data_IF_511096652816
#
_entry.id   IF_511096652816
#
_cell.length_a   1.000
_cell.length_b   1.000
_cell.length_c   1.000
_cell.angle_alpha   90.00
_cell.angle_beta   90.00
_cell.angle_gamma   90.00
#
_symmetry.space_group_name_H-M   'P 1'
#
loop_
_entity.id
_entity.type
_entity.pdbx_description
1 polymer ?
#
# COMPACT_ATOMS: atom_id res chain seq x y z
N UNK A 1 -12.62 13.52 -39.50
CA UNK A 1 -12.00 12.66 -38.34
C UNK A 1 -13.39 11.95 -38.00
N UNK A 2 -13.40 10.65 -37.35
CA UNK A 2 -14.09 9.89 -36.87
C UNK A 2 -14.16 9.06 -35.45
N UNK A 3 -14.80 9.96 -34.52
CA UNK A 3 -14.97 9.66 -33.03
C UNK A 3 -14.69 8.36 -33.03
N UNK A 4 -14.10 7.60 -32.74
CA UNK A 4 -14.03 5.99 -32.44
C UNK A 4 -14.50 6.32 -30.72
N UNK A 5 -16.48 6.36 -30.76
CA UNK A 5 -16.67 5.64 -28.91
C UNK A 5 -15.97 4.81 -28.47
N UNK A 6 -15.38 4.69 -27.49
CA UNK A 6 -14.67 3.51 -26.85
C UNK A 6 -16.14 2.81 -26.35
N UNK A 7 -16.74 1.79 -26.70
CA UNK A 7 -17.60 0.73 -25.95
C UNK A 7 -16.91 -0.01 -24.93
N UNK A 8 -17.31 1.17 -23.68
CA UNK A 8 -17.51 0.12 -22.10
C UNK A 8 -18.02 -1.28 -22.22
N UNK A 9 -17.56 -1.92 -22.19
CA UNK A 9 -17.98 -3.48 -21.71
C UNK A 9 -18.25 -3.36 -20.77
N UNK A 10 -19.92 -3.27 -20.72
CA UNK A 10 -20.59 -3.65 -19.18
C UNK A 10 -20.28 -4.89 -18.43
N UNK A 11 -20.30 -4.96 -17.65
CA UNK A 11 -19.42 -6.33 -16.85
C UNK A 11 -20.87 -6.95 -16.76
N UNK A 12 -20.72 -8.72 -16.79
CA UNK A 12 -21.51 -9.76 -16.78
C UNK A 12 -21.91 -9.64 -15.06
N UNK A 13 -23.38 -10.42 -14.87
CA UNK A 13 -23.65 -10.07 -13.22
C UNK A 13 -22.22 -10.86 -12.49
N UNK A 14 -22.37 -11.99 -13.06
CA UNK A 14 -21.28 -13.06 -12.60
C UNK A 14 -19.95 -12.59 -12.10
N UNK A 15 -19.70 -11.44 -12.79
CA UNK A 15 -18.41 -10.82 -12.91
C UNK A 15 -18.54 -9.81 -11.90
N UNK A 16 -19.95 -8.89 -11.92
CA UNK A 16 -20.12 -8.15 -10.30
C UNK A 16 -19.92 -8.93 -8.85
N UNK A 17 -20.47 -10.24 -9.44
CA UNK A 17 -20.75 -10.94 -7.88
C UNK A 17 -19.11 -11.63 -7.36
N UNK A 18 -18.34 -12.18 -8.80
CA UNK A 18 -16.85 -12.39 -8.90
C UNK A 18 -16.21 -11.17 -7.90
N UNK A 19 -15.98 -10.04 -8.32
CA UNK A 19 -15.81 -8.61 -7.76
C UNK A 19 -15.58 -8.74 -6.43
N UNK A 20 -16.87 -8.50 -5.95
CA UNK A 20 -17.16 -8.25 -4.82
C UNK A 20 -17.12 -9.66 -3.66
N UNK A 21 -16.91 -10.69 -3.99
CA UNK A 21 -16.40 -11.67 -3.52
C UNK A 21 -14.45 -11.65 -2.91
N UNK A 22 -13.99 -11.48 -4.19
CA UNK A 22 -12.56 -11.28 -3.94
C UNK A 22 -12.03 -9.89 -3.25
N UNK A 23 -12.74 -9.24 -3.18
CA UNK A 23 -12.55 -7.59 -2.58
C UNK A 23 -13.63 -7.15 -0.97
N UNK A 24 -14.27 -8.78 -0.73
CA UNK A 24 -15.23 -8.55 0.55
C UNK A 24 -14.57 -7.59 1.80
N UNK A 25 -12.67 -8.98 1.39
CA UNK A 25 -12.17 -8.18 2.97
C UNK A 25 -11.21 -6.83 2.94
N UNK A 26 -11.20 -6.35 1.94
CA UNK A 26 -11.00 -5.21 1.72
C UNK A 26 -12.09 -3.93 2.14
N UNK A 27 -13.28 -4.42 1.77
CA UNK A 27 -14.36 -3.41 1.97
C UNK A 27 -14.42 -3.72 3.75
N UNK A 28 -14.61 -5.00 4.30
CA UNK A 28 -15.40 -5.35 5.55
C UNK A 28 -13.69 -4.88 6.21
N UNK A 29 -12.91 -4.99 5.65
CA UNK A 29 -11.56 -4.02 7.04
C UNK A 29 -12.04 -2.92 7.18
N UNK A 30 -12.10 -2.05 6.22
CA UNK A 30 -12.69 -0.56 6.39
C UNK A 30 -13.35 -0.61 7.49
N UNK A 31 -14.86 -1.62 8.01
CA UNK A 31 -15.94 -1.01 8.67
C UNK A 31 -15.60 -1.01 10.63
N UNK A 32 -13.93 -1.54 10.85
CA UNK A 32 -13.70 -2.07 11.66
C UNK A 32 -11.74 -1.35 12.14
N UNK A 33 -11.67 -0.72 13.28
CA UNK A 33 -10.50 -0.65 13.57
C UNK A 33 -9.92 -0.08 12.54
N UNK A 34 -10.21 0.55 11.37
CA UNK A 34 -9.80 1.26 10.54
C UNK A 34 -9.16 2.62 10.44
N UNK A 35 -7.43 2.62 9.94
CA UNK A 35 -7.21 3.93 9.78
C UNK A 35 -6.76 4.67 8.45
N UNK A 36 -7.64 5.29 7.71
CA UNK A 36 -7.62 6.11 6.58
C UNK A 36 -6.39 6.59 6.54
N UNK A 37 -5.96 6.70 5.33
CA UNK A 37 -4.52 7.00 4.61
C UNK A 37 -4.08 8.12 4.83
N UNK A 38 -4.83 9.18 4.92
CA UNK A 38 -4.62 10.87 5.48
C UNK A 38 -4.08 10.88 7.00
N UNK A 39 -5.25 10.01 7.56
CA UNK A 39 -5.26 10.34 9.35
C UNK A 39 -3.98 9.36 9.45
N UNK A 40 -3.33 8.71 8.79
CA UNK A 40 -2.14 7.98 9.57
C UNK A 40 -0.90 8.97 8.79
N UNK A 41 -0.87 9.07 7.72
CA UNK A 41 -0.22 10.57 7.15
C UNK A 41 -0.19 11.45 8.44
N UNK A 42 -0.85 12.63 8.64
CA UNK A 42 -1.34 13.13 9.59
C UNK A 42 -0.72 12.80 11.21
N UNK A 43 -1.17 11.79 11.54
CA UNK A 43 -0.38 11.52 12.60
C UNK A 43 1.19 11.51 12.85
N UNK A 44 1.53 10.69 11.46
CA UNK A 44 3.30 10.59 10.93
C UNK A 44 3.79 11.97 11.31
N UNK A 45 3.12 13.08 10.29
CA UNK A 45 4.18 14.44 10.24
C UNK A 45 3.66 15.06 11.64
N UNK A 46 2.86 14.94 12.25
CA UNK A 46 2.73 15.50 13.47
C UNK A 46 3.64 14.97 14.78
N UNK A 47 4.20 13.82 14.41
CA UNK A 47 5.22 13.61 15.35
C UNK A 47 6.41 13.45 15.05
N UNK A 48 6.92 13.83 13.70
CA UNK A 48 7.89 14.43 12.86
C UNK A 48 8.13 15.16 13.02
N UNK A 49 7.18 16.36 13.44
CA UNK A 49 7.40 17.50 13.35
C UNK A 49 7.35 18.05 11.88
N UNK A 50 6.98 17.24 10.71
CA UNK A 50 6.87 18.29 9.63
C UNK A 50 5.81 18.59 8.89
N UNK A 51 5.75 18.71 7.40
CA UNK A 51 4.33 18.66 6.80
C UNK A 51 4.78 18.48 5.44
N UNK A 52 3.81 18.13 4.63
CA UNK A 52 3.74 17.84 3.42
C UNK A 52 4.48 18.68 2.83
N UNK A 53 5.31 19.75 2.90
CA UNK A 53 5.84 20.79 2.06
C UNK A 53 6.88 20.62 2.09
N UNK A 54 7.33 19.23 3.23
CA UNK A 54 9.01 19.37 3.61
C UNK A 54 9.90 18.18 2.64
N UNK A 55 10.72 18.50 2.57
CA UNK A 55 11.43 17.85 1.16
C UNK A 55 11.98 16.24 2.11
N UNK A 56 12.13 16.20 3.10
CA UNK A 56 11.84 14.63 3.49
C UNK A 56 10.41 13.76 3.29
N UNK A 57 9.81 14.47 3.78
CA UNK A 57 8.78 13.88 3.07
C UNK A 57 8.33 13.32 1.57
N UNK A 58 8.36 14.67 0.94
CA UNK A 58 8.66 14.01 -0.89
C UNK A 58 9.40 13.43 -1.42
N UNK A 59 10.46 13.12 -0.78
CA UNK A 59 11.55 12.25 -0.71
C UNK A 59 11.34 10.54 -0.48
N UNK A 60 10.87 10.51 0.93
CA UNK A 60 10.26 9.24 0.90
C UNK A 60 9.09 8.55 0.83
N UNK A 61 7.73 9.82 1.03
CA UNK A 61 6.86 8.88 1.11
C UNK A 61 6.06 9.17 -0.57
N UNK A 62 6.07 10.15 -0.97
CA UNK A 62 5.62 10.99 -1.87
C UNK A 62 6.51 9.91 -3.26
N UNK A 63 7.64 9.70 -3.36
CA UNK A 63 8.58 9.05 -4.18
C UNK A 63 8.63 7.50 -3.78
N UNK A 64 8.33 7.33 -2.75
CA UNK A 64 8.27 5.84 -2.25
C UNK A 64 6.65 5.80 -2.76
N UNK A 65 5.78 6.35 -2.59
CA UNK A 65 4.13 5.82 -3.54
C UNK A 65 4.44 5.95 -5.04
N UNK A 66 5.02 6.87 -5.36
CA UNK A 66 5.20 6.69 -6.80
C UNK A 66 6.44 5.47 -7.03
N UNK A 67 7.13 5.09 -6.38
CA UNK A 67 7.96 3.75 -6.57
C UNK A 67 7.13 2.29 -6.76
N UNK A 68 5.85 2.42 -5.70
CA UNK A 68 5.23 1.31 -5.58
C UNK A 68 4.47 1.56 -6.72
N UNK A 69 4.28 2.54 -6.89
CA UNK A 69 3.08 2.63 -8.30
C UNK A 69 3.37 2.12 -9.43
N UNK A 70 4.77 2.18 -9.64
CA UNK A 70 6.14 1.91 -10.87
C UNK A 70 6.17 0.44 -10.63
N UNK A 71 5.34 -0.49 -9.76
CA UNK A 71 5.81 -1.98 -9.32
C UNK A 71 7.01 -2.27 -9.11
N UNK A 72 7.83 -1.25 -8.46
CA UNK A 72 8.69 -1.55 -7.40
C UNK A 72 8.47 -1.91 -6.20
N UNK A 73 9.53 -2.80 -5.18
CA UNK A 73 9.18 -2.58 -4.09
C UNK A 73 9.93 -1.85 -3.06
N UNK A 74 9.03 -1.63 -1.99
CA UNK A 74 9.35 -0.74 -0.83
C UNK A 74 9.62 -1.44 -0.04
N UNK A 75 10.88 -1.37 0.70
CA UNK A 75 11.61 -2.52 1.77
C UNK A 75 11.49 -1.15 3.29
N UNK A 76 10.57 -1.92 3.57
CA UNK A 76 10.23 -1.32 5.15
C UNK A 76 11.51 -1.95 6.32
N UNK A 77 11.22 -1.80 7.42
CA UNK A 77 12.29 -2.13 8.59
C UNK A 77 11.79 -3.66 9.12
N UNK A 78 10.24 -4.30 9.21
CA UNK A 78 9.61 -5.64 9.08
C UNK A 78 9.84 -6.19 8.13
N UNK A 79 8.99 -5.51 6.77
CA UNK A 79 8.72 -6.50 6.02
C UNK A 79 9.50 -5.62 4.51
N UNK A 80 9.47 -5.86 3.30
CA UNK A 80 8.76 -5.49 2.16
C UNK A 80 7.77 -5.89 1.45
N UNK A 81 7.11 -4.45 0.67
CA UNK A 81 5.71 -4.10 0.10
C UNK A 81 6.19 -4.59 -1.25
N UNK A 82 5.92 -5.40 -2.04
CA UNK A 82 6.22 -5.79 -3.66
C UNK A 82 4.93 -6.01 -4.26
N UNK A 83 5.14 -6.71 -5.32
CA UNK A 83 4.28 -7.17 -6.09
C UNK A 83 4.29 -8.64 -6.36
N UNK A 84 3.14 -9.41 -6.90
CA UNK A 84 2.90 -10.72 -7.13
C UNK A 84 2.20 -11.07 -8.41
N UNK A 85 2.22 -12.15 -8.81
CA UNK A 85 0.89 -12.66 -9.61
C UNK A 85 0.06 -13.16 -9.49
N UNK A 86 -1.52 -12.60 -9.00
CA UNK A 86 -2.25 -13.54 -8.46
C UNK A 86 -3.56 -13.78 -9.40
N UNK A 87 -4.19 -14.53 -10.14
CA UNK A 87 -4.96 -15.08 -10.97
C UNK A 87 -6.11 -14.76 -10.82
N UNK A 88 -6.71 -14.69 -9.49
CA UNK A 88 -7.64 -14.37 -8.87
C UNK A 88 -8.23 -12.80 -8.66
N UNK A 89 -7.50 -12.21 -9.28
CA UNK A 89 -7.59 -11.04 -8.77
C UNK A 89 -7.39 -10.19 -10.46
N UNK A 90 -6.35 -10.58 -11.02
CA UNK A 90 -6.04 -10.17 -12.70
C UNK A 90 -5.38 -11.08 -13.19
N UNK A 91 -5.53 -11.33 -14.72
CA UNK A 91 -4.94 -12.06 -15.55
C UNK A 91 -3.48 -11.27 -16.05
N UNK A 92 -3.67 -10.19 -16.02
CA UNK A 92 -2.21 -9.21 -16.47
C UNK A 92 -1.86 -8.16 -15.74
N UNK A 93 -2.67 -7.61 -14.59
CA UNK A 93 -1.97 -6.81 -13.98
C UNK A 93 -1.17 -7.48 -12.32
N UNK A 94 -0.40 -6.96 -12.05
CA UNK A 94 0.14 -7.50 -10.31
C UNK A 94 0.08 -6.81 -9.54
N UNK A 95 -0.25 -7.77 -8.62
CA UNK A 95 -1.13 -7.10 -7.38
C UNK A 95 -0.30 -6.92 -5.99
N UNK A 96 -0.65 -6.58 -4.86
CA UNK A 96 0.60 -5.71 -3.76
C UNK A 96 0.46 -7.30 -2.89
N UNK A 97 1.57 -7.76 -2.35
CA UNK A 97 2.02 -8.81 -1.66
C UNK A 97 3.30 -8.04 -0.69
N UNK A 98 3.49 -9.17 0.03
CA UNK A 98 3.93 -8.63 1.81
C UNK A 98 5.37 -9.93 1.32
N UNK A 99 6.92 -9.62 1.11
CA UNK A 99 7.39 -10.63 1.11
C UNK A 99 8.83 -10.30 2.65
N UNK A 100 9.34 -10.82 2.84
CA UNK A 100 10.52 -10.77 3.79
C UNK A 100 11.92 -10.17 3.23
N UNK A 101 12.42 -11.06 1.97
CA UNK A 101 13.77 -10.70 1.23
C UNK A 101 13.40 -10.02 -0.38
N UNK A 102 14.20 -8.82 -0.52
CA UNK A 102 14.13 -8.54 -1.81
C UNK A 102 14.32 -9.37 -3.16
N UNK A 103 13.81 -8.97 -4.31
CA UNK A 103 13.29 -9.80 -5.67
C UNK A 103 15.33 -8.99 -6.23
N UNK A 104 16.05 -9.62 -6.50
CA UNK A 104 17.19 -9.29 -6.99
C UNK A 104 16.80 -9.13 -8.69
N UNK A 105 15.50 -8.96 -9.54
CA UNK A 105 15.29 -8.40 -10.44
C UNK A 105 14.41 -7.44 -10.91
N UNK A 106 14.32 -6.91 -9.85
CA UNK A 106 13.47 -5.63 -9.69
C UNK A 106 14.01 -4.48 -8.91
N UNK A 107 13.86 -3.32 -9.15
CA UNK A 107 14.25 -2.29 -7.58
C UNK A 107 13.08 -2.11 -6.59
N UNK A 108 14.44 -1.70 -5.49
CA UNK A 108 13.76 -2.00 -4.36
C UNK A 108 13.92 -0.33 -3.43
N UNK A 109 13.19 0.54 -3.10
CA UNK A 109 13.24 1.48 -2.84
C UNK A 109 13.06 1.66 -1.05
N UNK A 110 14.35 2.09 -0.55
CA UNK A 110 14.72 1.88 0.58
C UNK A 110 13.62 3.15 1.54
N UNK A 111 12.52 2.14 2.24
CA UNK A 111 12.05 2.72 3.26
C UNK A 111 12.14 2.54 5.34
N UNK A 112 13.84 1.68 4.97
CA UNK A 112 14.29 1.38 6.26
C UNK A 112 15.28 1.78 6.84
N UNK A 113 16.09 2.18 6.14
CA UNK A 113 17.55 2.89 6.41
C UNK A 113 18.17 4.09 5.55
N UNK A 114 18.75 4.93 5.82
CA UNK A 114 19.44 6.24 5.17
C UNK A 114 20.67 6.49 5.93
N UNK A 115 21.42 7.28 5.35
CA UNK A 115 22.64 7.46 6.10
C UNK A 115 22.68 8.73 6.76
N UNK A 116 21.63 9.89 6.53
CA UNK A 116 21.24 11.07 6.93
C UNK A 116 20.05 10.77 7.93
N UNK A 117 21.46 11.55 9.49
CA UNK A 117 19.72 11.16 10.50
C UNK A 117 18.91 11.91 10.64
N UNK A 118 18.49 12.72 10.36
CA UNK A 118 17.32 13.42 10.11
C UNK A 118 16.09 12.56 9.30
N UNK A 119 17.00 12.29 8.45
CA UNK A 119 16.17 11.63 7.28
C UNK A 119 15.58 9.92 7.99
N UNK A 120 16.40 9.34 8.51
CA UNK A 120 16.64 8.13 9.07
C UNK A 120 15.95 8.25 10.82
N UNK A 121 15.61 9.79 11.20
CA UNK A 121 14.54 9.91 12.12
C UNK A 121 13.01 9.62 11.99
N UNK A 122 12.85 10.60 10.58
CA UNK A 122 11.82 10.28 9.67
C UNK A 122 10.93 8.54 9.96
N UNK A 123 11.94 8.45 8.72
CA UNK A 123 11.72 6.65 8.81
C UNK A 123 11.52 5.72 10.25
N UNK A 124 12.28 6.26 10.89
CA UNK A 124 12.15 5.55 12.20
C UNK A 124 10.35 5.53 12.72
N UNK A 125 10.45 7.06 13.00
CA UNK A 125 8.99 7.49 13.32
C UNK A 125 7.67 6.69 12.88
N UNK A 126 8.40 6.87 11.19
CA UNK A 126 7.02 6.70 10.10
C UNK A 126 7.06 5.01 10.53
N UNK A 127 7.91 4.13 10.91
CA UNK A 127 8.04 2.59 11.05
C UNK A 127 7.32 2.35 12.19
N UNK A 128 7.81 2.78 13.18
CA UNK A 128 7.24 2.72 14.32
C UNK A 128 6.00 2.87 14.77
N UNK A 129 5.36 4.32 13.95
CA UNK A 129 3.90 4.30 14.23
C UNK A 129 3.32 3.51 13.70
N UNK A 130 3.62 2.99 12.12
CA UNK A 130 3.26 1.81 11.66
C UNK A 130 2.95 0.84 12.44
N UNK A 131 4.07 0.26 12.68
CA UNK A 131 4.57 -1.00 13.79
C UNK A 131 3.47 -1.40 14.54
N UNK A 132 3.21 -0.06 15.77
CA UNK A 132 2.64 0.04 16.60
C UNK A 132 1.24 0.31 16.76
N UNK A 133 0.58 1.06 15.52
CA UNK A 133 -1.06 0.59 15.22
C UNK A 133 -1.10 -1.27 14.71
N UNK A 134 -0.71 -1.34 13.82
CA UNK A 134 -0.86 -2.67 12.98
C UNK A 134 -0.79 -3.67 14.75
N UNK A 135 0.39 -3.50 15.51
CA UNK A 135 0.60 -4.56 16.32
C UNK A 135 -0.70 -4.03 17.60
N UNK A 136 -1.38 -3.14 17.35
CA UNK A 136 -2.40 -2.62 18.12
C UNK A 136 -3.98 -3.22 17.47
N UNK A 137 -3.91 -4.13 16.46
CA UNK A 137 -5.44 -4.57 15.68
C UNK A 137 -5.80 -3.40 14.81
N UNK A 138 -5.13 -2.25 14.61
CA UNK A 138 -5.71 -1.60 13.35
C UNK A 138 -5.17 -1.53 12.05
N UNK A 139 -5.82 -1.59 11.32
CA UNK A 139 -6.31 -1.88 10.03
C UNK A 139 -5.60 -0.48 9.32
N UNK A 140 -4.28 -0.19 8.64
CA UNK A 140 -3.60 0.81 8.42
C UNK A 140 -3.57 1.14 6.59
N UNK A 141 -4.25 1.72 5.99
CA UNK A 141 -4.67 2.08 4.70
C UNK A 141 -2.72 3.10 4.53
N UNK A 142 -1.97 2.34 4.40
CA UNK A 142 -0.32 3.18 4.01
C UNK A 142 -0.02 3.74 3.00
N UNK A 143 -0.81 3.15 1.67
CA UNK A 143 -0.98 4.14 0.67
C UNK A 143 -2.62 3.84 -0.02
N UNK A 144 -2.70 4.82 -0.85
CA UNK A 144 -4.38 5.18 -1.27
C UNK A 144 -4.82 3.65 -1.36
N UNK A 145 -5.73 3.29 -1.23
CA UNK A 145 -6.43 1.95 -1.55
C UNK A 145 -5.49 0.47 -1.37
N UNK A 146 -4.57 0.90 -0.42
CA UNK A 146 -3.88 -0.61 -0.06
C UNK A 146 -3.67 -0.24 1.90
N UNK A 147 -4.25 -1.53 2.16
CA UNK A 147 -4.42 -1.97 3.80
C UNK A 147 -3.58 -2.91 4.40
N UNK A 148 -2.90 -2.36 5.28
CA UNK A 148 -2.23 -3.54 5.84
C UNK A 148 -2.96 -3.61 7.08
N UNK A 149 -2.87 -5.03 7.37
CA UNK A 149 -3.16 -5.65 9.17
C UNK A 149 -2.38 -6.50 9.48
N UNK A 150 -2.34 -6.80 10.81
CA UNK A 150 -1.62 -7.71 11.40
C UNK A 150 -2.27 -8.50 12.24
N UNK A 151 -2.18 -10.02 11.66
CA UNK A 151 -2.87 -11.34 12.66
C UNK A 151 -1.72 -11.76 14.18
N UNK A 152 -1.99 -11.12 15.08
CA UNK A 152 -1.16 -11.44 16.46
C UNK A 152 -1.21 -12.95 16.65
N UNK A 153 -2.42 -13.84 16.12
CA UNK A 153 -2.50 -15.27 16.17
C UNK A 153 -1.58 -16.26 15.57
N UNK A 154 -1.62 -15.67 14.18
CA UNK A 154 -0.46 -15.96 13.27
C UNK A 154 0.31 -15.69 12.83
N UNK A 155 0.48 -14.47 13.83
CA UNK A 155 2.32 -13.65 13.53
C UNK A 155 2.41 -13.34 12.32
N UNK A 156 1.27 -12.45 11.66
CA UNK A 156 1.36 -12.27 10.12
C UNK A 156 0.54 -11.33 9.30
N UNK A 157 1.87 -10.71 9.08
CA UNK A 157 1.27 -9.57 8.30
C UNK A 157 0.50 -9.63 6.77
N UNK A 158 -1.02 -8.92 6.71
CA UNK A 158 -1.20 -9.38 5.29
C UNK A 158 -1.47 -7.80 4.59
N UNK A 159 -1.60 -7.85 3.04
CA UNK A 159 -1.82 -7.04 2.57
C UNK A 159 -3.23 -6.89 1.90
N UNK A 160 -4.08 -6.17 1.67
CA UNK A 160 -5.35 -5.92 1.21
C UNK A 160 -5.57 -4.75 0.12
N UNK A 161 -5.89 -4.87 -1.27
CA UNK A 161 -6.42 -3.88 -1.64
C UNK A 161 -7.48 -3.69 -2.36
N UNK A 162 -7.63 -2.64 -2.70
CA UNK A 162 -9.32 -2.42 -3.55
C UNK A 162 -9.19 -2.42 -5.40
N UNK A 163 -10.45 -2.77 -5.98
CA UNK A 163 -10.52 -2.71 -7.16
C UNK A 163 -9.84 -1.68 -8.30
N UNK A 164 -9.79 0.03 -7.46
CA UNK A 164 -9.44 1.20 -7.66
C UNK A 164 -8.05 0.94 -8.28
N UNK A 165 -6.71 0.39 -7.09
CA UNK A 165 -5.55 0.06 -7.36
C UNK A 165 -5.45 -0.24 -8.70
N UNK A 166 -5.99 -1.79 -9.09
CA UNK A 166 -6.03 -2.35 -10.20
C UNK A 166 -6.19 -0.96 -11.35
N UNK A 167 -6.89 0.01 -11.43
CA UNK A 167 -7.55 0.58 -12.23
C UNK A 167 -5.99 1.94 -12.25
N UNK A 168 -5.82 2.09 -11.11
CA UNK A 168 -4.46 3.38 -11.44
C UNK A 168 -3.30 2.47 -11.73
N UNK A 169 -2.64 1.22 -10.98
CA UNK A 169 -1.52 0.93 -11.30
C UNK A 169 -1.04 0.68 -12.72
N UNK A 170 -1.50 1.02 -13.67
CA UNK A 170 -1.40 1.40 -15.47
C UNK A 170 -0.37 2.06 -15.93
#
# INVERSE_FOLDING_TARGET
MAIIKKKTKSMSNEQKIYQEKIFKNYHESKQSHFIPNESFINQVLLVANLSKKSSIWKTFYEKGYENFLANNEIQFQKFILGFERDLRFSLNNLVPNISQTPNSKILTFNFSKVENELEQDFLNKFNNILFDLLENGYHVEIFPNVILLFDKNLDKLTVLFSEEFLKDAR
#
